data_IF_764353151698
#
_entry.id   IF_764353151698
#
_cell.length_a   1.000
_cell.length_b   1.000
_cell.length_c   1.000
_cell.angle_alpha   90.00
_cell.angle_beta   90.00
_cell.angle_gamma   90.00
#
_symmetry.space_group_name_H-M   'P 1'
#
loop_
_entity.id
_entity.type
_entity.pdbx_description
1 polymer ?
#
# COMPACT_ATOMS: atom_id res chain seq x y z
N UNK A 1 22.98 -6.77 -52.51
CA UNK A 1 22.58 -5.94 -51.94
C UNK A 1 20.88 -7.10 -51.32
N UNK A 2 21.27 -6.93 -49.89
CA UNK A 2 19.92 -6.95 -49.47
C UNK A 2 19.49 -8.52 -49.15
N UNK A 3 20.26 -8.96 -47.90
CA UNK A 3 19.41 -9.82 -46.76
C UNK A 3 19.60 -9.69 -45.46
N UNK A 4 20.75 -9.09 -45.03
CA UNK A 4 21.32 -9.19 -43.78
C UNK A 4 20.97 -7.57 -42.91
N UNK A 5 20.85 -6.74 -44.27
CA UNK A 5 20.02 -5.63 -43.57
C UNK A 5 18.55 -5.35 -43.30
N UNK A 6 17.92 -6.47 -44.22
CA UNK A 6 16.42 -6.83 -44.17
C UNK A 6 15.80 -6.80 -42.52
N UNK A 7 16.92 -8.58 -42.72
CA UNK A 7 16.63 -9.20 -41.18
C UNK A 7 16.30 -8.23 -39.89
N UNK A 8 17.50 -7.28 -40.18
CA UNK A 8 18.39 -6.36 -39.00
C UNK A 8 16.96 -5.09 -38.58
N UNK A 9 16.01 -4.67 -39.69
CA UNK A 9 15.10 -3.35 -39.71
C UNK A 9 13.83 -3.89 -39.33
N UNK A 10 13.47 -5.56 -39.56
CA UNK A 10 12.58 -6.49 -38.63
C UNK A 10 12.45 -6.59 -37.96
N UNK A 11 13.66 -6.97 -37.14
CA UNK A 11 13.46 -7.38 -35.85
C UNK A 11 13.95 -5.75 -34.91
N UNK A 12 14.30 -4.85 -35.84
CA UNK A 12 14.32 -3.40 -34.84
C UNK A 12 12.67 -3.08 -35.15
N UNK A 13 11.79 -3.25 -36.05
CA UNK A 13 10.53 -2.76 -36.56
C UNK A 13 9.65 -3.72 -35.23
N UNK A 14 9.94 -4.96 -35.03
CA UNK A 14 9.51 -5.63 -34.28
C UNK A 14 9.49 -5.39 -32.90
N UNK A 15 10.59 -4.85 -32.29
CA UNK A 15 11.17 -4.12 -31.24
C UNK A 15 10.34 -2.98 -31.10
N UNK A 16 10.18 -2.39 -31.90
CA UNK A 16 9.76 -1.00 -31.32
C UNK A 16 8.17 -1.18 -31.29
N UNK A 17 7.60 -1.94 -32.53
CA UNK A 17 6.04 -2.20 -32.33
C UNK A 17 5.77 -2.96 -31.04
N UNK A 18 6.82 -3.60 -30.40
CA UNK A 18 6.44 -4.25 -28.77
C UNK A 18 6.45 -3.11 -27.88
N UNK A 19 7.45 -2.72 -28.30
CA UNK A 19 7.86 -1.49 -27.34
C UNK A 19 6.45 -0.49 -27.34
N UNK A 20 6.56 0.11 -28.23
CA UNK A 20 5.15 0.74 -29.02
C UNK A 20 3.31 0.71 -27.99
N UNK A 21 3.42 -0.78 -28.61
CA UNK A 21 2.49 -1.99 -27.71
C UNK A 21 2.49 -1.81 -25.99
N UNK A 22 3.55 -1.75 -25.92
CA UNK A 22 3.70 -1.87 -24.26
C UNK A 22 3.54 -0.36 -23.61
N UNK A 23 3.68 0.63 -24.13
CA UNK A 23 3.86 1.74 -23.94
C UNK A 23 2.44 2.18 -23.56
N UNK A 24 0.95 1.54 -24.95
CA UNK A 24 -0.19 1.43 -24.93
C UNK A 24 -0.57 1.00 -23.92
N UNK A 25 -0.48 0.06 -23.29
CA UNK A 25 -0.45 -0.85 -22.22
C UNK A 25 -0.62 -0.28 -20.99
N UNK A 26 0.53 0.54 -20.87
CA UNK A 26 0.83 1.34 -19.38
C UNK A 26 0.02 2.17 -19.22
N UNK A 27 -0.12 2.99 -20.30
CA UNK A 27 -0.89 4.61 -20.18
C UNK A 27 -2.32 4.38 -19.99
N UNK A 28 -2.94 3.17 -21.04
CA UNK A 28 -4.02 2.32 -20.61
C UNK A 28 -4.50 2.02 -19.20
N UNK A 29 -3.67 1.45 -18.66
CA UNK A 29 -3.62 0.58 -17.26
C UNK A 29 -3.65 1.94 -16.01
N UNK A 30 -2.95 3.01 -16.44
CA UNK A 30 -3.02 4.33 -15.43
C UNK A 30 -4.32 4.94 -15.84
N UNK A 31 -4.69 4.57 -16.63
CA UNK A 31 -5.78 5.25 -16.84
C UNK A 31 -6.92 4.92 -15.90
N UNK A 32 -7.22 3.44 -15.84
CA UNK A 32 -7.77 2.36 -15.23
C UNK A 32 -8.32 3.31 -14.02
N UNK A 33 -6.94 3.48 -13.64
CA UNK A 33 -6.85 3.83 -11.91
C UNK A 33 -7.20 2.95 -10.74
N UNK A 34 -6.39 1.54 -11.25
CA UNK A 34 -6.65 0.22 -10.92
C UNK A 34 -6.44 0.23 -8.89
N UNK A 35 -7.16 -0.48 -8.53
CA UNK A 35 -7.11 -0.32 -6.85
C UNK A 35 -6.97 -1.37 -6.13
N UNK A 36 -7.37 -2.68 -6.98
CA UNK A 36 -7.10 -3.70 -6.37
C UNK A 36 -6.62 -4.94 -7.39
N UNK A 37 -5.69 -4.31 -8.30
CA UNK A 37 -4.65 -4.46 -9.66
C UNK A 37 -3.84 -4.04 -9.85
N UNK A 38 -2.31 -4.86 -9.32
CA UNK A 38 -1.06 -4.12 -9.89
C UNK A 38 -0.29 -4.52 -11.23
N UNK A 39 -0.30 -4.06 -11.75
CA UNK A 39 0.64 -4.22 -13.12
C UNK A 39 1.98 -4.76 -12.93
N UNK A 40 2.40 -6.07 -12.88
CA UNK A 40 3.86 -6.41 -13.20
C UNK A 40 4.25 -5.84 -14.73
N UNK A 41 4.48 -4.96 -15.36
CA UNK A 41 5.11 -4.70 -16.55
C UNK A 41 6.44 -5.25 -17.03
N UNK A 42 7.16 -6.26 -15.96
CA UNK A 42 8.41 -7.11 -16.47
C UNK A 42 7.65 -8.29 -17.10
N UNK A 43 6.49 -9.14 -16.71
CA UNK A 43 5.14 -10.36 -17.06
C UNK A 43 4.42 -9.64 -17.75
N UNK A 44 4.39 -8.43 -17.77
CA UNK A 44 3.08 -8.23 -18.61
C UNK A 44 1.71 -8.97 -18.39
N UNK A 45 1.65 -8.96 -16.87
CA UNK A 45 0.15 -9.26 -15.98
C UNK A 45 -0.01 -7.90 -14.96
N UNK A 46 -1.30 -8.13 -15.12
CA UNK A 46 -2.45 -7.49 -13.85
C UNK A 46 -2.62 -8.82 -13.01
N UNK A 47 -1.76 -8.58 -11.47
CA UNK A 47 -1.83 -9.40 -10.50
C UNK A 47 -2.77 -8.69 -9.63
N UNK A 48 -4.20 -9.61 -9.71
CA UNK A 48 -5.41 -9.03 -8.15
C UNK A 48 -4.83 -9.43 -7.19
N UNK A 49 -4.77 -8.17 -6.16
CA UNK A 49 -5.02 -8.42 -4.61
C UNK A 49 -5.84 -9.69 -4.16
N UNK A 50 -5.02 -10.78 -4.22
CA UNK A 50 -6.48 -12.24 -3.43
C UNK A 50 -6.80 -11.58 -1.61
N UNK A 51 -6.00 -10.72 -1.01
CA UNK A 51 -6.26 -9.89 0.30
C UNK A 51 -7.23 -9.67 0.21
N UNK A 52 -7.95 -9.49 -0.94
CA UNK A 52 -9.97 -8.23 -1.07
C UNK A 52 -9.99 -8.97 -1.88
N UNK A 53 -11.55 -9.75 -1.52
CA UNK A 53 -12.46 -10.26 -2.56
C UNK A 53 -13.63 -9.76 -2.35
N UNK A 54 -14.08 -8.67 -2.89
CA UNK A 54 -15.60 -7.67 -2.65
C UNK A 54 -15.72 -7.62 -4.30
N UNK A 55 -17.18 -6.76 -4.01
CA UNK A 55 -17.94 -6.15 -5.17
C UNK A 55 -17.02 -5.43 -5.94
N UNK A 56 -16.32 -4.60 -5.70
CA UNK A 56 -15.50 -3.34 -5.89
C UNK A 56 -14.17 -4.56 -6.78
N UNK A 57 -13.56 -5.51 -6.08
CA UNK A 57 -12.34 -6.38 -6.72
C UNK A 57 -12.91 -6.31 -7.91
N UNK A 58 -14.45 -7.27 -8.16
CA UNK A 58 -15.03 -7.85 -9.50
C UNK A 58 -15.09 -6.76 -10.52
N UNK A 59 -16.01 -5.21 -9.66
CA UNK A 59 -16.43 -4.17 -10.81
C UNK A 59 -14.76 -3.97 -11.66
N UNK A 60 -13.96 -3.99 -11.07
CA UNK A 60 -12.43 -3.80 -11.52
C UNK A 60 -12.15 -4.74 -12.47
N UNK A 61 -12.24 -6.18 -11.94
CA UNK A 61 -12.07 -7.50 -12.80
C UNK A 61 -12.80 -6.96 -14.17
N UNK A 62 -14.15 -6.96 -14.52
CA UNK A 62 -14.84 -6.30 -15.26
C UNK A 62 -14.96 -5.03 -16.31
N UNK A 63 -13.98 -4.12 -15.33
CA UNK A 63 -14.06 -2.92 -16.02
C UNK A 63 -12.74 -3.43 -16.87
N UNK A 64 -11.68 -3.75 -16.87
CA UNK A 64 -10.38 -4.23 -17.12
C UNK A 64 -10.93 -5.29 -18.12
N UNK A 65 -11.39 -6.28 -18.32
CA UNK A 65 -11.86 -7.29 -19.24
C UNK A 65 -12.84 -6.73 -20.25
N UNK A 66 -13.77 -5.36 -19.98
CA UNK A 66 -14.79 -5.06 -20.68
C UNK A 66 -13.80 -4.45 -21.77
N UNK A 67 -12.55 -3.39 -21.23
CA UNK A 67 -12.02 -2.79 -21.52
C UNK A 67 -11.29 -3.40 -22.91
N UNK A 68 -10.19 -4.28 -22.56
CA UNK A 68 -9.00 -5.00 -23.28
C UNK A 68 -10.11 -5.97 -24.60
N UNK A 69 -11.42 -6.02 -24.44
CA UNK A 69 -12.59 -6.59 -25.28
C UNK A 69 -12.95 -6.00 -25.90
N UNK A 70 -13.11 -4.77 -25.82
CA UNK A 70 -13.65 -3.38 -26.70
C UNK A 70 -12.43 -2.95 -27.62
N UNK A 71 -11.28 -3.03 -27.41
CA UNK A 71 -10.10 -2.60 -27.78
C UNK A 71 -8.87 -4.03 -28.90
N UNK A 72 -9.98 -5.02 -28.64
CA UNK A 72 -9.07 -5.75 -28.91
C UNK A 72 -7.61 -6.18 -28.80
N UNK A 73 -7.36 -6.27 -27.34
CA UNK A 73 -6.26 -6.34 -26.75
C UNK A 73 -6.33 -8.11 -26.55
N UNK A 74 -5.93 -9.24 -27.02
CA UNK A 74 -5.57 -10.07 -26.04
C UNK A 74 -5.11 -10.44 -25.31
N UNK A 75 -5.59 -11.10 -24.26
CA UNK A 75 -5.50 -11.62 -22.75
C UNK A 75 -6.13 -13.20 -22.18
N UNK A 76 -5.29 -13.68 -21.44
CA UNK A 76 -5.83 -14.84 -20.74
C UNK A 76 -6.36 -14.39 -19.43
N UNK A 77 -6.95 -15.34 -18.49
CA UNK A 77 -7.28 -15.05 -16.99
C UNK A 77 -6.87 -16.30 -16.49
N UNK A 78 -6.38 -15.87 -15.27
CA UNK A 78 -5.92 -17.05 -14.50
C UNK A 78 -6.67 -17.45 -12.95
N UNK A 79 -6.75 -18.29 -12.79
CA UNK A 79 -7.74 -19.00 -11.87
C UNK A 79 -7.67 -17.89 -10.27
N UNK A 80 -6.76 -16.87 -10.15
CA UNK A 80 -6.83 -16.02 -9.12
C UNK A 80 -7.65 -14.49 -9.63
N UNK A 81 -8.18 -14.73 -11.11
CA UNK A 81 -8.30 -13.29 -11.61
C UNK A 81 -7.37 -12.62 -12.14
N UNK A 82 -6.32 -13.00 -12.03
CA UNK A 82 -4.88 -12.54 -12.45
C UNK A 82 -5.19 -12.52 -13.90
N UNK A 83 -5.11 -10.92 -14.87
CA UNK A 83 -4.73 -10.68 -16.10
C UNK A 83 -3.98 -10.81 -16.89
N UNK A 84 -3.24 -11.65 -18.18
CA UNK A 84 -2.06 -11.67 -18.84
C UNK A 84 -2.24 -11.48 -20.13
N UNK A 85 -1.57 -10.10 -20.75
CA UNK A 85 -1.86 -9.55 -21.93
C UNK A 85 -0.40 -9.87 -23.45
N UNK A 86 -0.48 -11.38 -22.70
CA UNK A 86 0.34 -12.05 -24.05
C UNK A 86 -0.03 -13.37 -24.05
N UNK A 87 -0.43 -14.16 -25.26
CA UNK A 87 -0.42 -15.28 -25.40
C UNK A 87 1.54 -16.19 -25.13
N UNK A 88 1.67 -16.23 -24.11
CA UNK A 88 3.15 -17.09 -23.71
C UNK A 88 2.69 -18.52 -24.24
N UNK A 89 3.44 -19.00 -25.50
CA UNK A 89 3.78 -20.38 -25.31
C UNK A 89 4.08 -20.42 -23.84
N UNK A 90 3.77 -21.23 -22.87
CA UNK A 90 4.05 -21.90 -21.89
C UNK A 90 5.34 -22.92 -21.63
N UNK A 91 6.24 -21.85 -21.59
CA UNK A 91 7.75 -22.06 -21.67
C UNK A 91 7.96 -22.79 -20.14
N UNK A 92 7.71 -23.93 -20.48
CA UNK A 92 7.87 -25.00 -19.09
C UNK A 92 9.38 -24.49 -18.25
N UNK A 93 10.25 -24.56 -19.13
CA UNK A 93 11.72 -23.97 -18.43
C UNK A 93 11.95 -22.50 -17.45
N UNK A 94 10.80 -21.40 -18.16
CA UNK A 94 10.70 -20.15 -18.00
C UNK A 94 9.54 -20.53 -16.34
N UNK A 95 8.77 -21.20 -16.77
CA UNK A 95 8.01 -21.63 -15.46
C UNK A 95 8.51 -22.25 -14.36
N UNK A 96 9.71 -23.05 -14.33
CA UNK A 96 10.32 -23.85 -13.62
C UNK A 96 11.28 -23.05 -13.01
N UNK A 97 11.73 -22.36 -14.15
CA UNK A 97 12.97 -21.18 -13.04
C UNK A 97 11.90 -20.02 -12.41
N UNK A 98 10.99 -19.29 -12.17
CA UNK A 98 9.70 -18.77 -11.59
C UNK A 98 9.89 -19.72 -10.44
N UNK A 99 9.85 -21.05 -10.46
CA UNK A 99 9.59 -21.89 -9.38
C UNK A 99 10.25 -21.75 -8.38
N UNK A 100 11.67 -21.77 -9.61
CA UNK A 100 12.89 -22.40 -8.61
C UNK A 100 13.71 -20.75 -7.60
N UNK A 101 13.15 -19.84 -7.75
CA UNK A 101 12.88 -18.57 -7.82
C UNK A 101 12.61 -18.29 -6.44
N UNK A 102 11.01 -18.59 -6.87
CA UNK A 102 10.02 -18.39 -5.60
C UNK A 102 10.53 -19.18 -4.64
N UNK A 103 11.13 -20.50 -4.53
CA UNK A 103 11.24 -21.57 -3.71
C UNK A 103 12.64 -20.79 -2.92
N UNK A 104 13.58 -20.62 -3.68
CA UNK A 104 14.68 -19.91 -3.25
C UNK A 104 14.52 -18.13 -2.62
N UNK A 105 13.49 -17.96 -3.21
CA UNK A 105 12.95 -16.50 -2.15
C UNK A 105 12.38 -16.68 -0.86
N UNK A 106 11.84 -17.40 -1.06
CA UNK A 106 10.43 -18.55 0.49
C UNK A 106 11.59 -18.83 1.29
N UNK A 107 13.19 -19.24 0.85
CA UNK A 107 14.18 -19.35 2.06
C UNK A 107 14.58 -18.33 2.39
N UNK A 108 14.63 -16.95 1.91
CA UNK A 108 15.21 -15.93 2.36
C UNK A 108 15.00 -15.85 3.59
N UNK A 109 15.85 -15.01 4.67
CA UNK A 109 15.42 -14.40 6.24
C UNK A 109 14.89 -12.86 5.60
N UNK A 110 13.65 -12.66 5.25
CA UNK A 110 13.50 -11.36 4.84
C UNK A 110 12.42 -11.05 5.79
N UNK A 111 12.20 -10.08 7.08
CA UNK A 111 11.59 -10.00 7.61
C UNK A 111 10.81 -8.34 7.63
N UNK A 112 9.60 -8.27 7.94
CA UNK A 112 8.69 -6.76 8.01
C UNK A 112 8.72 -6.43 9.13
N UNK A 113 8.41 -5.18 10.05
CA UNK A 113 8.40 -5.23 11.41
C UNK A 113 6.94 -4.46 11.71
N UNK A 114 6.07 -5.25 10.65
CA UNK A 114 4.88 -4.57 10.73
C UNK A 114 3.72 -5.79 10.38
N UNK A 115 2.20 -5.82 10.77
CA UNK A 115 1.36 -7.15 10.24
C UNK A 115 0.96 -7.70 8.70
N UNK A 116 1.46 -6.53 7.85
CA UNK A 116 0.78 -6.47 6.69
C UNK A 116 1.76 -7.45 5.86
N UNK A 117 0.77 -8.08 5.20
CA UNK A 117 1.51 -9.70 4.68
C UNK A 117 1.81 -9.20 3.18
N UNK A 118 2.96 -9.47 2.90
CA UNK A 118 3.76 -9.38 1.75
C UNK A 118 4.43 -10.68 1.03
N UNK A 119 4.50 -11.24 -0.01
CA UNK A 119 5.06 -12.48 -0.72
C UNK A 119 6.72 -12.33 -0.10
N UNK A 120 6.81 -13.42 0.38
CA UNK A 120 8.26 -13.86 0.80
C UNK A 120 8.33 -12.86 2.41
N UNK A 121 7.88 -11.80 2.57
CA UNK A 121 8.29 -11.46 3.88
C UNK A 121 7.88 -11.91 5.23
N UNK A 122 8.39 -12.19 6.16
CA UNK A 122 8.51 -12.87 7.85
C UNK A 122 7.90 -11.64 8.43
N UNK A 123 6.29 -11.98 9.05
CA UNK A 123 5.84 -10.27 9.96
C UNK A 123 6.48 -10.54 11.37
N UNK A 124 7.63 -9.45 11.64
CA UNK A 124 7.44 -9.69 13.13
C UNK A 124 6.29 -7.97 13.43
N UNK A 125 5.16 -8.22 13.90
CA UNK A 125 4.15 -7.00 14.30
C UNK A 125 4.70 -6.19 15.83
N UNK A 126 6.09 -5.23 15.62
CA UNK A 126 6.46 -4.66 16.62
C UNK A 126 5.08 -3.59 17.38
N UNK A 127 4.62 -3.17 16.91
CA UNK A 127 2.89 -3.34 17.71
C UNK A 127 1.73 -3.46 17.08
N UNK A 128 0.85 -3.01 18.18
CA UNK A 128 -0.47 -3.70 18.33
C UNK A 128 -1.18 -2.48 17.97
N UNK A 129 -2.41 -2.25 16.97
CA UNK A 129 -3.40 -1.56 17.16
C UNK A 129 -4.30 -2.14 18.71
N UNK A 130 -4.90 -1.08 19.60
CA UNK A 130 -5.59 -1.48 20.59
C UNK A 130 -7.01 -0.49 20.47
N UNK A 131 -7.92 -0.72 20.56
CA UNK A 131 -9.42 0.09 20.84
C UNK A 131 -9.21 0.57 21.85
N UNK A 132 -9.32 2.16 22.01
CA UNK A 132 -9.93 2.72 23.14
C UNK A 132 -11.38 2.81 24.00
N UNK A 133 -11.11 1.37 24.28
CA UNK A 133 -13.15 1.21 24.96
C UNK A 133 -13.29 2.62 25.37
N UNK A 134 -14.34 3.25 24.63
CA UNK A 134 -15.46 4.53 25.21
C UNK A 134 -16.81 4.75 24.16
N UNK A 135 -17.49 5.32 24.54
CA UNK A 135 -18.77 5.46 23.80
C UNK A 135 -19.02 6.95 23.26
N UNK A 136 -18.84 6.82 22.25
CA UNK A 136 -18.91 8.34 21.60
C UNK A 136 -19.85 8.60 20.52
N UNK A 137 -21.17 9.38 21.17
CA UNK A 137 -21.66 9.90 20.42
C UNK A 137 -21.83 10.72 19.00
N UNK A 138 -22.34 9.94 18.46
CA UNK A 138 -22.07 10.53 16.68
C UNK A 138 -23.04 11.53 16.10
N UNK A 139 -24.14 11.60 16.47
CA UNK A 139 -25.54 12.58 16.00
C UNK A 139 -25.40 13.93 16.50
N UNK A 140 -24.37 14.73 16.65
CA UNK A 140 -24.26 16.05 16.92
C UNK A 140 -22.92 16.21 15.51
N UNK A 141 -22.54 15.62 15.03
CA UNK A 141 -21.60 15.78 13.69
C UNK A 141 -22.09 15.62 12.05
N UNK A 142 -21.30 16.22 11.74
CA UNK A 142 -22.04 16.83 10.34
C UNK A 142 -21.15 16.27 9.34
N UNK A 143 -19.96 15.67 9.86
CA UNK A 143 -18.81 15.15 9.19
C UNK A 143 -18.04 14.89 10.28
N UNK A 144 -17.12 13.56 9.13
CA UNK A 144 -15.91 12.94 10.43
C UNK A 144 -14.41 13.17 9.11
N UNK A 145 -13.52 13.34 9.76
CA UNK A 145 -12.16 13.20 9.54
C UNK A 145 -11.69 11.86 9.96
N UNK A 146 -10.88 11.01 9.13
CA UNK A 146 -10.34 9.69 8.97
C UNK A 146 -8.84 9.78 8.03
N UNK A 147 -7.92 9.81 8.79
CA UNK A 147 -6.48 9.58 8.19
C UNK A 147 -5.75 8.53 8.21
N UNK A 148 -6.40 7.50 8.99
CA UNK A 148 -5.89 5.71 8.87
C UNK A 148 -7.11 5.07 8.62
N UNK A 149 -6.55 3.76 8.40
CA UNK A 149 -7.40 2.57 8.16
C UNK A 149 -7.86 2.28 9.52
N UNK A 150 -7.44 2.02 10.27
CA UNK A 150 -6.80 1.88 11.75
C UNK A 150 -8.17 2.67 12.41
N UNK A 151 -8.18 3.97 12.42
CA UNK A 151 -9.68 4.83 12.30
C UNK A 151 -10.83 4.10 12.27
N UNK A 152 -11.04 3.69 10.67
CA UNK A 152 -12.11 2.84 10.33
C UNK A 152 -12.29 1.53 10.96
N UNK A 153 -11.21 0.88 11.07
CA UNK A 153 -11.86 -0.59 11.61
C UNK A 153 -11.97 -0.14 13.14
N UNK A 154 -11.31 0.71 14.06
CA UNK A 154 -12.16 0.88 15.55
C UNK A 154 -13.27 1.39 15.09
N UNK A 155 -13.54 2.88 14.51
CA UNK A 155 -14.62 3.48 14.92
C UNK A 155 -16.17 2.05 14.31
N UNK A 156 -15.75 1.45 13.11
CA UNK A 156 -16.64 0.61 13.11
C UNK A 156 -16.58 -0.75 13.91
N UNK A 157 -15.94 -0.78 14.20
CA UNK A 157 -16.18 -1.63 15.48
C UNK A 157 -16.80 -1.05 16.61
N UNK A 158 -16.52 0.34 16.78
CA UNK A 158 -17.20 0.86 18.08
C UNK A 158 -18.70 1.00 17.68
N UNK A 159 -19.03 1.80 16.71
CA UNK A 159 -20.49 2.31 16.53
C UNK A 159 -20.26 2.63 15.16
N UNK A 160 -21.28 1.42 14.76
CA UNK A 160 -22.12 1.51 13.42
C UNK A 160 -22.51 2.96 12.71
N UNK A 161 -23.05 3.91 13.72
CA UNK A 161 -23.92 5.17 13.16
C UNK A 161 -22.77 6.01 12.25
N UNK A 162 -21.26 5.88 11.89
CA UNK A 162 -19.93 6.36 11.43
C UNK A 162 -20.66 7.29 9.81
N UNK A 163 -21.08 5.75 9.52
CA UNK A 163 -21.32 4.96 8.07
C UNK A 163 -22.57 5.91 7.63
N UNK A 164 -23.58 6.99 8.55
CA UNK A 164 -24.76 7.58 8.04
C UNK A 164 -23.74 9.18 7.69
N UNK A 165 -22.76 9.33 8.63
CA UNK A 165 -22.17 10.56 8.46
C UNK A 165 -21.16 11.15 7.39
N UNK A 166 -20.84 12.15 6.46
CA UNK A 166 -19.93 12.03 5.59
C UNK A 166 -18.01 12.14 6.28
N UNK A 167 -17.78 11.68 5.44
CA UNK A 167 -16.39 10.85 6.03
C UNK A 167 -15.74 12.14 4.82
N UNK A 168 -14.69 12.49 5.21
CA UNK A 168 -13.35 12.90 4.58
C UNK A 168 -11.85 12.53 4.92
N UNK A 169 -11.28 11.75 3.47
CA UNK A 169 -10.17 11.28 3.95
C UNK A 169 -8.99 11.26 3.33
N UNK A 170 -7.93 11.35 4.20
CA UNK A 170 -6.64 11.59 3.70
C UNK A 170 -6.25 10.71 2.40
N UNK A 171 -6.53 9.46 2.10
CA UNK A 171 -6.27 8.93 1.05
C UNK A 171 -6.99 8.03 -0.02
N UNK A 172 -6.60 7.55 -0.90
CA UNK A 172 -7.79 6.38 -1.94
C UNK A 172 -7.76 5.13 -0.72
N UNK A 173 -6.67 5.07 -0.61
CA UNK A 173 -6.73 3.95 0.55
C UNK A 173 -7.55 3.53 1.46
N UNK A 174 -7.90 4.55 2.03
CA UNK A 174 -9.10 5.06 3.49
C UNK A 174 -10.12 5.10 2.64
N UNK A 175 -10.74 5.75 1.49
CA UNK A 175 -11.66 6.20 0.44
C UNK A 175 -12.34 4.53 0.41
N UNK A 176 -11.29 3.78 -0.20
CA UNK A 176 -11.92 2.59 -0.35
C UNK A 176 -12.52 1.58 0.84
N UNK A 177 -11.24 1.65 2.05
CA UNK A 177 -12.71 1.03 3.15
C UNK A 177 -13.67 1.66 3.79
N UNK A 178 -13.26 2.83 3.63
CA UNK A 178 -14.82 3.63 4.29
C UNK A 178 -15.91 2.53 3.32
N UNK A 179 -15.75 3.04 1.89
CA UNK A 179 -16.78 2.19 0.89
C UNK A 179 -17.03 0.76 1.15
N UNK A 180 -16.02 -0.48 1.68
CA UNK A 180 -16.25 -1.58 2.09
C UNK A 180 -17.27 -1.86 2.99
N UNK A 181 -16.75 -0.46 4.29
CA UNK A 181 -17.91 -0.75 5.21
C UNK A 181 -18.93 -0.09 4.93
N UNK A 182 -19.25 0.29 3.83
CA UNK A 182 -20.75 0.65 3.42
C UNK A 182 -20.88 1.91 3.92
N UNK A 183 -19.76 3.18 4.32
CA UNK A 183 -19.81 4.46 4.67
C UNK A 183 -19.86 5.08 3.70
N UNK A 184 -20.39 6.58 4.10
CA UNK A 184 -20.62 7.59 3.19
C UNK A 184 -19.24 8.48 2.87
N UNK A 185 -19.00 8.52 1.93
CA UNK A 185 -17.74 8.72 1.73
C UNK A 185 -17.70 9.98 0.99
N UNK A 186 -17.37 11.76 1.62
CA UNK A 186 -17.77 13.07 0.99
C UNK A 186 -16.24 13.52 0.46
N UNK A 187 -15.16 13.04 0.59
CA UNK A 187 -13.77 13.88 0.32
C UNK A 187 -12.99 12.56 0.26
N UNK A 188 -12.04 13.07 -1.11
CA UNK A 188 -10.86 11.86 -0.75
C UNK A 188 -9.36 13.02 -0.93
N UNK A 189 -8.62 13.04 -0.23
CA UNK A 189 -7.67 13.86 -0.74
C UNK A 189 -6.40 13.64 -1.95
N UNK A 190 -5.91 14.35 -2.56
CA UNK A 190 -5.14 14.53 -3.54
C UNK A 190 -3.76 14.09 -3.38
N UNK A 191 -3.24 14.68 -2.43
CA UNK A 191 -1.94 14.96 -1.46
C UNK A 191 -1.57 14.13 -0.69
N UNK A 192 -1.81 12.93 0.33
CA UNK A 192 -1.93 11.99 1.18
C UNK A 192 -0.96 12.66 2.36
N UNK A 193 -0.64 13.94 2.52
CA UNK A 193 0.17 14.33 3.30
C UNK A 193 -0.93 15.06 3.99
N UNK A 194 -0.65 14.86 5.75
CA UNK A 194 -1.43 15.23 6.61
C UNK A 194 -1.93 17.11 6.61
N UNK A 195 -0.82 17.87 6.77
CA UNK A 195 -1.11 19.82 6.87
C UNK A 195 -1.81 19.76 5.52
N UNK A 196 -0.96 19.23 4.20
CA UNK A 196 -2.27 19.61 3.20
C UNK A 196 -3.47 19.29 3.00
N UNK A 197 -3.81 18.10 3.71
CA UNK A 197 -5.01 17.41 3.68
C UNK A 197 -5.87 18.30 4.88
N UNK A 198 -5.67 19.03 6.09
CA UNK A 198 -6.11 19.92 6.54
C UNK A 198 -6.67 21.47 5.55
N UNK A 199 -5.82 21.73 4.85
CA UNK A 199 -5.89 22.77 4.09
C UNK A 199 -6.86 22.46 2.57
N UNK A 200 -6.92 21.05 2.08
CA UNK A 200 -7.68 20.88 1.23
C UNK A 200 -9.44 20.71 1.72
N UNK A 201 -9.86 20.38 2.46
CA UNK A 201 -11.05 20.04 3.60
C UNK A 201 -11.56 21.43 3.83
N UNK A 202 -10.70 22.57 4.23
CA UNK A 202 -11.10 23.50 4.95
C UNK A 202 -12.32 24.13 4.26
N UNK A 203 -12.35 24.36 3.19
CA UNK A 203 -13.27 25.08 2.41
C UNK A 203 -14.79 24.49 2.53
N UNK A 204 -14.55 23.06 2.56
CA UNK A 204 -15.74 22.12 2.02
C UNK A 204 -16.40 21.67 4.11
N UNK A 205 -15.79 22.13 4.61
CA UNK A 205 -15.86 21.86 6.12
C UNK A 205 -16.57 23.00 6.80
N UNK A 206 -16.62 24.49 6.36
CA UNK A 206 -17.32 25.41 6.65
C UNK A 206 -18.65 25.59 7.15
N UNK A 207 -18.41 26.07 8.69
CA UNK A 207 -19.70 25.89 9.30
C UNK A 207 -20.66 24.69 9.19
N UNK A 208 -19.93 23.39 9.46
CA UNK A 208 -20.26 21.83 9.54
C UNK A 208 -19.48 21.76 11.09
N UNK A 209 -19.99 21.21 11.86
CA UNK A 209 -19.48 20.78 13.49
C UNK A 209 -18.66 19.33 12.85
N UNK A 210 -17.69 19.27 12.99
CA UNK A 210 -16.66 17.94 12.75
C UNK A 210 -15.82 17.48 13.82
N UNK A 211 -16.06 16.18 13.84
CA UNK A 211 -15.29 14.90 14.32
C UNK A 211 -14.21 14.66 14.03
N UNK A 212 -12.43 14.96 14.53
CA UNK A 212 -11.37 13.84 14.03
C UNK A 212 -11.41 12.56 14.83
N UNK A 213 -11.80 11.61 14.03
CA UNK A 213 -11.39 10.37 14.96
C UNK A 213 -10.13 9.94 14.58
N UNK A 214 -8.96 9.85 15.71
CA UNK A 214 -7.34 9.44 15.95
C UNK A 214 -6.74 8.38 16.52
N UNK A 215 -5.81 8.19 16.26
CA UNK A 215 -5.03 7.74 17.30
C UNK A 215 -4.35 8.87 18.00
N UNK A 216 -3.85 8.15 18.99
CA UNK A 216 -3.21 8.86 20.32
C UNK A 216 -2.25 9.69 19.92
N UNK A 217 -0.93 8.75 18.93
CA UNK A 217 0.24 9.10 18.59
C UNK A 217 -0.25 10.17 16.98
N UNK A 218 0.00 11.38 16.76
CA UNK A 218 -0.49 11.97 15.81
C UNK A 218 0.92 12.84 15.21
N UNK A 219 1.43 12.94 13.89
CA UNK A 219 2.47 13.36 12.98
C UNK A 219 2.02 14.93 12.79
N UNK A 220 0.53 15.34 12.25
CA UNK A 220 -0.20 16.02 11.21
C UNK A 220 -0.52 17.23 12.37
N UNK A 221 -0.14 18.34 11.73
CA UNK A 221 -0.82 19.53 12.92
C UNK A 221 -2.39 19.88 12.35
N UNK A 222 -2.81 19.04 11.96
CA UNK A 222 -4.19 18.59 11.26
C UNK A 222 -5.87 19.49 11.99
N UNK A 223 -5.28 19.34 13.70
CA UNK A 223 -6.02 20.45 14.18
C UNK A 223 -6.12 22.01 14.32
N UNK A 224 -4.82 21.93 14.64
CA UNK A 224 -4.26 23.34 14.27
C UNK A 224 -4.28 24.32 13.35
N UNK A 225 -4.60 23.58 12.31
CA UNK A 225 -4.87 24.24 10.29
C UNK A 225 -5.85 24.05 10.64
N UNK A 226 -6.83 23.68 10.57
CA UNK A 226 -8.43 23.53 11.00
C UNK A 226 -9.00 24.64 12.11
N UNK A 227 -8.93 24.77 12.99
CA UNK A 227 -9.25 25.57 14.06
C UNK A 227 -8.35 26.91 13.84
N UNK A 228 -7.12 26.85 13.00
CA UNK A 228 -6.75 28.77 12.69
C UNK A 228 -7.47 29.00 11.21
N UNK A 229 -8.23 27.85 10.81
CA UNK A 229 -9.58 28.77 9.91
C UNK A 229 -10.77 28.36 9.80
N UNK A 230 -11.15 28.69 11.01
CA UNK A 230 -12.48 28.64 12.08
C UNK A 230 -13.26 27.42 11.58
N UNK A 231 -12.45 26.16 11.81
CA UNK A 231 -13.56 25.10 11.22
C UNK A 231 -13.87 24.64 12.84
N UNK A 232 -15.08 24.55 12.82
CA UNK A 232 -15.43 23.74 14.57
C UNK A 232 -15.31 21.99 14.50
N UNK A 233 -13.59 21.89 14.58
CA UNK A 233 -13.52 20.52 14.99
C UNK A 233 -13.28 19.81 16.43
N UNK A 234 -13.70 18.95 16.83
CA UNK A 234 -13.20 18.44 17.57
C UNK A 234 -12.91 16.80 17.48
N UNK A 235 -11.46 16.38 18.47
CA UNK A 235 -11.24 15.05 18.00
C UNK A 235 -11.16 14.23 19.30
N UNK A 236 -11.15 12.75 18.19
CA UNK A 236 -11.54 11.71 19.88
C UNK A 236 -10.20 10.57 19.64
N UNK A 237 -9.48 9.90 20.19
CA UNK A 237 -8.54 9.44 20.74
C UNK A 237 -9.30 7.93 20.52
N UNK A 238 -9.36 7.32 19.57
CA UNK A 238 -10.00 6.42 19.67
C UNK A 238 -9.32 4.64 19.71
N UNK A 239 -7.84 4.66 19.28
CA UNK A 239 -6.81 3.55 19.30
C UNK A 239 -5.74 3.96 19.72
N UNK A 240 -4.83 3.08 19.96
CA UNK A 240 -3.15 3.59 20.16
C UNK A 240 -2.32 2.31 19.71
N UNK A 241 -1.39 2.93 19.23
CA UNK A 241 -0.47 1.62 19.10
C UNK A 241 0.22 0.99 20.27
N UNK A 242 0.12 0.07 20.76
CA UNK A 242 0.41 -0.30 21.58
C UNK A 242 1.90 -1.00 21.74
N UNK A 243 3.02 -1.24 22.05
CA UNK A 243 4.20 -2.33 21.83
C UNK A 243 3.73 -3.53 22.11
N UNK A 244 4.11 -4.36 21.29
CA UNK A 244 3.62 -5.99 21.03
C UNK A 244 4.73 -6.37 21.75
N UNK A 245 4.23 -7.13 23.35
CA UNK A 245 5.61 -7.70 24.50
C UNK A 245 6.06 -9.09 23.77
N UNK A 246 4.39 -10.02 23.04
CA UNK A 246 5.19 -10.85 22.24
C UNK A 246 6.46 -10.84 21.25
N UNK A 247 6.91 -10.04 20.65
CA UNK A 247 8.09 -10.10 19.93
C UNK A 247 9.27 -10.34 20.74
N UNK A 248 9.34 -9.83 22.01
CA UNK A 248 10.37 -10.31 22.98
C UNK A 248 11.09 -11.21 22.83
N UNK A 249 9.97 -12.94 22.65
CA UNK A 249 10.62 -14.06 22.01
C UNK A 249 11.09 -14.54 20.84
N UNK A 250 10.88 -13.41 19.78
CA UNK A 250 11.46 -13.81 18.62
C UNK A 250 13.13 -13.51 18.96
N UNK A 251 13.50 -14.80 17.73
CA UNK A 251 15.09 -14.67 17.17
C UNK A 251 15.14 -13.93 15.93
N UNK A 252 15.69 -13.44 15.41
CA UNK A 252 16.39 -13.03 13.95
C UNK A 252 17.42 -13.66 13.94
N UNK A 253 17.33 -14.34 12.77
CA UNK A 253 18.50 -14.99 12.29
C UNK A 253 19.68 -13.98 11.72
N UNK A 254 20.87 -14.24 11.76
CA UNK A 254 21.99 -13.89 11.55
C UNK A 254 21.84 -13.94 9.84
N UNK A 255 22.13 -12.58 9.35
CA UNK A 255 22.10 -12.07 7.35
C UNK A 255 20.94 -12.07 7.08
N UNK A 256 20.20 -11.60 7.99
CA UNK A 256 18.80 -11.56 7.62
C UNK A 256 18.59 -10.10 7.03
N UNK A 257 17.89 -9.58 6.68
CA UNK A 257 17.14 -8.38 5.38
C UNK A 257 15.76 -7.97 6.30
N UNK A 258 16.16 -6.88 7.29
CA UNK A 258 14.95 -6.49 7.75
C UNK A 258 14.41 -4.68 7.49
N UNK A 259 13.07 -5.15 7.20
CA UNK A 259 12.60 -3.67 6.59
C UNK A 259 11.73 -2.93 7.39
N UNK A 260 12.14 -1.64 7.73
CA UNK A 260 11.22 -0.46 8.25
C UNK A 260 10.48 0.14 7.97
N UNK A 261 9.87 0.29 8.49
CA UNK A 261 8.13 1.39 7.15
C UNK A 261 8.13 2.46 8.02
N UNK A 262 8.72 2.72 9.38
CA UNK A 262 8.17 3.98 10.44
C UNK A 262 9.53 4.83 11.02
N UNK A 263 9.76 5.22 11.31
CA UNK A 263 10.71 6.10 12.47
C UNK A 263 10.21 5.09 13.58
N UNK A 264 8.97 4.38 14.16
CA UNK A 264 8.23 3.87 15.28
C UNK A 264 8.97 2.39 15.38
N UNK A 265 9.26 2.12 14.14
CA UNK A 265 9.77 0.51 13.68
C UNK A 265 10.85 0.67 14.22
N UNK A 266 11.71 1.28 13.75
CA UNK A 266 12.91 1.37 14.09
C UNK A 266 13.15 1.90 16.06
N UNK A 267 12.13 2.59 16.41
CA UNK A 267 12.48 2.75 18.05
C UNK A 267 11.77 1.72 18.65
N UNK A 268 10.53 0.66 18.38
CA UNK A 268 10.40 -0.17 19.27
C UNK A 268 11.24 -1.74 18.53
N UNK A 269 12.21 -1.45 17.32
CA UNK A 269 13.05 -2.79 17.11
C UNK A 269 14.23 -2.46 18.22
N UNK A 270 14.59 -1.31 18.51
CA UNK A 270 15.64 -1.30 19.45
C UNK A 270 15.63 -1.15 20.72
N UNK A 271 14.28 -0.74 21.06
CA UNK A 271 13.89 -1.91 22.73
C UNK A 271 14.22 -3.02 22.72
N UNK A 272 13.99 -4.07 22.23
CA UNK A 272 13.57 -5.43 22.20
C UNK A 272 15.22 -5.99 21.55
N UNK A 273 15.70 -5.87 20.34
CA UNK A 273 16.38 -6.10 19.75
C UNK A 273 17.98 -5.30 19.60
N UNK A 274 19.19 -6.53 19.11
CA UNK A 274 20.19 -6.03 19.87
C UNK A 274 20.61 -5.75 17.80
N UNK A 275 21.39 -5.11 17.13
CA UNK A 275 21.84 -4.95 15.53
C UNK A 275 22.74 -5.85 15.73
N UNK A 276 23.05 -6.83 14.95
CA UNK A 276 23.90 -7.71 14.41
C UNK A 276 23.89 -6.83 13.18
N UNK A 277 25.99 -7.03 12.58
CA UNK A 277 26.24 -6.45 11.67
C UNK A 277 26.34 -7.21 10.15
N UNK A 278 25.80 -8.62 10.48
CA UNK A 278 25.18 -9.77 9.32
C UNK A 278 23.95 -9.11 8.97
N UNK A 279 22.71 -8.04 9.71
CA UNK A 279 22.14 -7.81 8.79
C UNK A 279 22.06 -6.77 7.96
N UNK A 280 20.89 -6.44 7.02
CA UNK A 280 20.46 -5.60 6.08
C UNK A 280 18.79 -4.75 6.68
N UNK A 281 19.64 -3.52 6.77
CA UNK A 281 18.53 -2.55 6.91
C UNK A 281 17.96 -1.98 5.57
N UNK A 282 16.76 -2.17 5.49
CA UNK A 282 15.71 -1.51 4.10
C UNK A 282 14.82 -0.77 5.12
N UNK A 283 15.09 0.39 4.45
CA UNK A 283 13.64 2.06 4.97
C UNK A 283 13.18 1.79 3.81
N UNK A 284 11.42 1.87 4.04
CA UNK A 284 10.69 2.21 3.22
C UNK A 284 10.91 3.81 2.53
N UNK A 285 11.28 4.58 3.27
CA UNK A 285 11.98 6.04 2.56
C UNK A 285 12.88 6.55 3.43
N UNK A 286 13.06 8.04 2.60
CA UNK A 286 14.23 8.65 3.56
C UNK A 286 13.57 9.57 4.76
N UNK A 287 12.72 9.59 4.98
CA UNK A 287 12.52 10.16 6.28
C UNK A 287 12.42 8.91 7.67
N UNK A 288 12.01 7.88 7.52
CA UNK A 288 12.04 6.26 8.19
C UNK A 288 14.08 6.70 8.31
N UNK A 289 14.87 6.67 7.48
CA UNK A 289 16.27 6.22 7.39
C UNK A 289 16.91 7.38 8.35
N UNK A 290 16.49 8.65 8.27
CA UNK A 290 17.06 9.57 9.08
C UNK A 290 17.17 9.10 10.65
N UNK A 291 16.11 8.31 11.03
CA UNK A 291 16.01 7.99 12.41
C UNK A 291 16.93 7.00 12.57
N UNK A 292 17.80 6.52 11.90
CA UNK A 292 18.92 4.82 12.33
C UNK A 292 19.77 5.61 12.81
N UNK A 293 20.23 4.93 13.88
CA UNK A 293 21.67 5.01 14.34
C UNK A 293 22.48 5.37 13.87
N UNK A 294 23.72 6.01 13.84
CA UNK A 294 24.57 6.46 12.74
C UNK A 294 25.58 5.68 12.65
N UNK A 295 25.50 4.62 12.83
CA UNK A 295 26.50 3.30 12.76
C UNK A 295 25.74 2.14 12.12
N UNK A 296 24.37 2.83 11.68
CA UNK A 296 23.72 1.61 10.75
C UNK A 296 23.14 2.01 9.25
N UNK A 297 23.29 1.81 8.31
CA UNK A 297 23.33 2.62 6.87
C UNK A 297 22.16 1.77 6.07
N UNK A 298 21.16 1.97 5.88
CA UNK A 298 19.56 1.22 5.80
C UNK A 298 19.91 1.43 4.17
N UNK A 299 19.30 0.27 3.21
CA UNK A 299 19.08 0.40 2.23
C UNK A 299 17.84 1.25 1.87
N UNK A 300 17.54 2.42 1.03
CA UNK A 300 15.92 3.27 0.70
C UNK A 300 15.33 2.49 -0.34
N UNK A 301 14.20 2.09 -0.38
CA UNK A 301 13.72 1.06 -1.62
C UNK A 301 13.03 2.43 -2.45
N UNK A 302 12.84 2.04 -3.75
CA UNK A 302 13.05 2.44 -4.69
C UNK A 302 11.30 3.43 -4.96
N UNK A 303 10.26 3.01 -3.98
CA UNK A 303 8.92 3.58 -3.60
C UNK A 303 8.74 3.17 -2.41
N UNK A 304 7.90 4.21 -1.63
CA UNK A 304 7.04 4.05 -0.46
C UNK A 304 6.12 2.84 0.01
N UNK A 305 6.42 1.34 -1.03
CA UNK A 305 5.49 0.32 -0.92
C UNK A 305 6.11 -0.58 0.39
N UNK A 306 5.54 -1.14 0.75
CA UNK A 306 6.10 -2.05 1.11
C UNK A 306 6.48 -3.64 0.35
N UNK A 307 6.37 -3.83 -0.43
CA UNK A 307 6.15 -4.74 -1.72
C UNK A 307 7.63 -4.08 -2.71
N UNK A 308 7.84 -2.66 -2.66
CA UNK A 308 9.46 -1.94 -2.83
C UNK A 308 10.22 -2.33 -2.24
N UNK A 309 10.19 -2.29 -1.04
CA UNK A 309 10.95 -2.95 0.17
C UNK A 309 11.47 -4.23 0.07
N UNK A 310 10.60 -5.18 -0.27
CA UNK A 310 11.00 -6.83 -0.07
C UNK A 310 11.71 -6.90 -1.82
N UNK A 311 10.87 -6.32 -2.72
CA UNK A 311 12.59 -6.39 -3.92
C UNK A 311 13.24 -5.90 -3.72
N UNK A 312 13.53 -5.02 -3.33
CA UNK A 312 14.66 -4.39 -2.42
C UNK A 312 15.57 -5.40 -1.60
N UNK A 313 14.84 -5.97 -0.79
CA UNK A 313 15.49 -7.22 -0.14
C UNK A 313 16.23 -8.32 -0.64
N UNK A 314 15.32 -8.55 -2.04
CA UNK A 314 15.49 -10.00 -2.97
C UNK A 314 16.66 -9.14 -4.16
N UNK A 315 17.03 -8.68 -4.33
CA UNK A 315 17.94 -7.79 -5.25
C UNK A 315 19.41 -7.73 -4.55
N UNK A 316 19.81 -7.52 -3.02
CA UNK A 316 20.39 -8.40 -2.37
C UNK A 316 20.73 -9.58 -2.20
N UNK A 317 22.25 -9.94 -2.70
CA UNK A 317 22.66 -11.98 -2.45
C UNK A 317 22.39 -12.01 -1.01
#
# INVERSE_FOLDING_TARGET
>A
MNIQTKSTNILYAMLLFKKEKIMLINEFIDSLNLIYYEYDSKKNILINDTNYSNRFSEMEFFKITYHLSKNHIPFDVSKNKSISFSKQHFNLKEYLSILIQNVKNKNKNIFLLNDKKVKWAKNIPLFKIVPIEKKINLTQYDAIILTSKNAIETIDAMNKDWKKIPSYVISQQTAKLVKEFNGTLAFVSKTKHGDTFAHEITNALKGKKVLYLRGKEVVSNLMSILERNNIDCEDEIIYENRFNELVEKIKIPKKSKIIFTSPSTIKYFFKVFSWDDSYTAISIGKTTAQYFPKNIKPLIADNTSFQSCVDKALEIK
#
